data_IF_749619393455
#
_entry.id   IF_749619393455
#
_cell.length_a   1.000
_cell.length_b   1.000
_cell.length_c   1.000
_cell.angle_alpha   90.00
_cell.angle_beta   90.00
_cell.angle_gamma   90.00
#
_symmetry.space_group_name_H-M   'P 1'
#
loop_
_entity.id
_entity.type
_entity.pdbx_description
1 polymer ?
#
# COMPACT_ATOMS: atom_id res chain seq x y z
N UNK A 1 20.21 -32.90 14.05
CA UNK A 1 18.47 -31.61 13.66
C UNK A 1 18.15 -31.33 14.85
N UNK A 2 18.31 -30.39 15.24
CA UNK A 2 17.30 -29.27 16.02
C UNK A 2 15.89 -29.45 15.95
N UNK A 3 14.96 -30.06 16.40
CA UNK A 3 13.65 -30.19 16.03
C UNK A 3 13.47 -28.50 15.85
N UNK A 4 12.67 -28.58 14.55
CA UNK A 4 11.80 -27.29 14.29
C UNK A 4 11.24 -26.50 15.61
N UNK A 5 11.19 -25.24 15.87
CA UNK A 5 10.53 -25.15 17.40
C UNK A 5 9.13 -24.98 17.16
N UNK A 6 8.33 -26.06 17.54
CA UNK A 6 6.97 -25.37 17.71
C UNK A 6 6.13 -24.39 17.69
N UNK A 7 5.32 -24.32 16.54
CA UNK A 7 4.59 -22.87 16.48
C UNK A 7 4.34 -22.41 17.80
N UNK A 8 4.14 -21.57 18.03
CA UNK A 8 3.76 -21.01 19.54
C UNK A 8 2.14 -20.98 19.24
N UNK A 9 1.17 -20.72 20.14
CA UNK A 9 0.11 -20.28 20.46
C UNK A 9 -0.52 -19.15 19.96
N UNK A 10 -1.55 -19.19 19.61
CA UNK A 10 -2.46 -18.08 19.09
C UNK A 10 -2.01 -16.57 20.09
N UNK A 11 -2.45 -16.70 20.97
CA UNK A 11 -2.14 -15.69 21.60
C UNK A 11 -0.86 -15.09 22.09
N UNK A 12 0.13 -16.46 22.25
CA UNK A 12 2.22 -16.38 22.15
C UNK A 12 2.44 -15.53 20.85
N UNK A 13 1.61 -16.05 19.77
CA UNK A 13 2.09 -15.31 18.25
C UNK A 13 1.74 -13.97 18.59
N UNK A 14 0.79 -13.27 18.39
CA UNK A 14 -0.27 -12.14 18.30
C UNK A 14 1.14 -11.08 19.24
N UNK A 15 1.37 -11.78 20.72
CA UNK A 15 2.41 -11.11 21.35
C UNK A 15 4.03 -10.79 20.52
N UNK A 16 4.08 -11.18 20.11
CA UNK A 16 5.14 -11.66 18.78
C UNK A 16 5.28 -10.76 17.70
N UNK A 17 3.99 -10.55 17.21
CA UNK A 17 3.51 -9.94 16.25
C UNK A 17 3.47 -8.48 16.48
N UNK A 18 2.77 -8.25 17.80
CA UNK A 18 2.63 -6.61 18.40
C UNK A 18 3.95 -5.86 17.59
N UNK A 19 5.19 -6.36 18.13
CA UNK A 19 6.42 -5.72 18.33
C UNK A 19 6.72 -5.31 16.73
N UNK A 20 5.79 -5.94 15.45
CA UNK A 20 5.75 -5.10 14.41
C UNK A 20 4.84 -4.67 13.94
N UNK A 21 3.89 -3.42 14.57
CA UNK A 21 2.85 -2.78 14.68
C UNK A 21 3.40 -1.32 15.02
N UNK A 22 4.55 -0.96 14.76
CA UNK A 22 5.18 0.00 14.56
C UNK A 22 6.38 0.09 13.40
N UNK A 23 6.29 1.21 12.86
CA UNK A 23 7.78 1.65 12.02
C UNK A 23 8.61 0.69 12.06
N UNK A 24 9.71 0.01 11.19
CA UNK A 24 9.97 -1.15 11.12
C UNK A 24 10.87 -1.24 9.79
N UNK A 25 12.57 -1.67 9.76
CA UNK A 25 13.03 -1.69 8.50
C UNK A 25 13.13 -3.34 8.00
N UNK A 26 12.27 -2.89 6.81
CA UNK A 26 12.58 -4.36 5.63
C UNK A 26 13.53 -4.20 5.13
N UNK A 27 14.32 -5.34 4.78
CA UNK A 27 15.25 -5.96 3.59
C UNK A 27 14.30 -6.14 2.36
N UNK A 28 14.35 -5.95 1.73
CA UNK A 28 13.69 -5.82 0.31
C UNK A 28 14.01 -7.47 -0.25
N UNK A 29 13.13 -8.27 -1.34
CA UNK A 29 12.86 -9.26 -1.45
C UNK A 29 14.03 -9.17 -2.58
N UNK A 30 14.90 -10.11 -3.04
CA UNK A 30 15.68 -10.38 -4.20
C UNK A 30 15.01 -10.67 -5.56
N UNK A 31 13.65 -10.72 -5.46
CA UNK A 31 12.68 -11.20 -6.49
C UNK A 31 11.72 -9.99 -6.58
N UNK A 32 12.56 -8.93 -6.29
CA UNK A 32 11.74 -7.50 -6.51
C UNK A 32 12.20 -6.62 -7.94
N UNK A 33 11.28 -5.51 -8.05
CA UNK A 33 11.50 -4.73 -9.52
C UNK A 33 12.04 -3.46 -9.23
N UNK A 34 12.66 -4.02 -7.44
CA UNK A 34 13.43 -2.64 -7.10
C UNK A 34 14.74 -3.03 -8.37
N UNK A 35 15.61 -1.76 -8.47
CA UNK A 35 16.90 -1.50 -9.24
C UNK A 35 17.80 -1.31 -7.91
N UNK A 36 18.52 -2.31 -7.97
CA UNK A 36 19.99 -2.01 -7.57
C UNK A 36 21.15 -1.84 -8.24
N UNK A 37 21.99 -0.86 -8.32
CA UNK A 37 23.19 -0.01 -8.74
C UNK A 37 22.92 -0.16 -10.64
N UNK A 38 21.61 0.32 -11.06
CA UNK A 38 20.93 0.81 -11.98
C UNK A 38 20.33 -0.67 -12.38
N UNK A 39 20.26 -1.96 -12.27
CA UNK A 39 19.46 -2.94 -12.78
C UNK A 39 18.46 -3.02 -11.46
N UNK A 40 17.50 -4.13 -12.32
CA UNK A 40 16.33 -4.60 -10.91
C UNK A 40 16.72 -5.99 -10.91
N UNK A 41 16.92 -5.82 -9.04
CA UNK A 41 17.20 -7.07 -8.32
C UNK A 41 16.57 -8.62 -8.52
N UNK A 42 15.97 -8.70 -9.35
CA UNK A 42 15.48 -10.23 -9.91
C UNK A 42 16.24 -10.41 -10.80
N UNK A 43 17.08 -9.42 -11.96
CA UNK A 43 17.97 -9.74 -12.72
C UNK A 43 19.02 -10.58 -12.47
N UNK A 44 19.49 -10.00 -11.41
CA UNK A 44 20.60 -10.55 -10.56
C UNK A 44 20.90 -11.73 -9.79
N UNK A 45 19.37 -11.66 -8.89
CA UNK A 45 18.67 -13.14 -8.60
C UNK A 45 18.55 -14.18 -9.51
N UNK A 46 18.11 -13.91 -10.23
CA UNK A 46 17.98 -15.47 -11.61
C UNK A 46 19.39 -15.65 -12.04
N UNK A 47 20.28 -15.04 -12.09
CA UNK A 47 21.93 -15.51 -12.23
C UNK A 47 22.70 -16.00 -11.30
N UNK A 48 21.90 -15.84 -10.07
CA UNK A 48 22.23 -16.89 -9.03
C UNK A 48 23.18 -15.34 -8.35
N UNK A 49 23.38 -14.26 -8.26
CA UNK A 49 23.93 -12.89 -7.94
C UNK A 49 23.35 -12.77 -6.27
N UNK A 50 23.93 -12.20 -5.37
CA UNK A 50 23.49 -11.89 -4.22
C UNK A 50 23.35 -10.14 -4.18
N UNK A 51 22.37 -9.23 -4.73
CA UNK A 51 22.50 -8.03 -5.00
C UNK A 51 22.07 -7.11 -3.29
N UNK A 52 23.33 -6.23 -3.04
CA UNK A 52 22.83 -5.53 -1.53
C UNK A 52 21.77 -5.05 -1.66
N UNK A 53 20.55 -5.91 -1.23
CA UNK A 53 19.01 -5.19 -1.01
C UNK A 53 19.07 -4.02 -0.55
N UNK A 54 18.60 -3.26 -0.73
CA UNK A 54 18.22 -1.64 -0.01
C UNK A 54 17.06 -2.49 1.09
N UNK A 55 16.78 -1.57 2.51
CA UNK A 55 16.05 -1.94 3.24
C UNK A 55 15.46 -0.28 3.19
N UNK A 56 13.87 -0.68 3.42
CA UNK A 56 12.68 0.24 3.58
C UNK A 56 12.03 0.69 4.66
N UNK A 57 11.84 1.37 5.21
CA UNK A 57 10.76 1.87 6.37
C UNK A 57 9.44 1.20 5.92
N UNK A 58 8.83 0.11 6.48
CA UNK A 58 7.60 -0.15 5.98
C UNK A 58 6.73 -0.34 7.73
N UNK A 59 5.06 0.16 8.00
CA UNK A 59 4.50 -0.21 8.71
C UNK A 59 3.72 -1.37 8.63
N UNK A 60 3.27 -1.72 9.97
CA UNK A 60 2.25 -2.92 9.89
C UNK A 60 1.41 -2.87 11.32
N UNK A 61 0.16 -3.08 11.36
CA UNK A 61 -0.95 -3.03 11.80
C UNK A 61 -2.14 -3.87 11.99
N UNK A 62 -3.21 -3.75 12.85
CA UNK A 62 -4.17 -4.49 12.88
C UNK A 62 -3.88 -6.12 12.65
N UNK A 63 -3.36 -6.65 13.15
CA UNK A 63 -2.56 -7.87 13.11
C UNK A 63 -3.92 -8.84 13.92
N UNK A 64 -4.20 -10.08 13.48
CA UNK A 64 -5.39 -10.87 13.77
C UNK A 64 -4.67 -12.19 13.33
N UNK A 65 -4.84 -12.98 13.92
CA UNK A 65 -4.12 -14.98 13.99
C UNK A 65 -5.69 -15.34 13.63
N UNK A 66 -6.15 -15.55 12.38
CA UNK A 66 -7.16 -16.23 12.20
C UNK A 66 -7.31 -17.96 11.94
N UNK A 67 -6.15 -18.45 11.96
CA UNK A 67 -6.05 -20.08 12.01
C UNK A 67 -4.49 -20.15 12.28
N UNK A 68 -4.18 -21.03 13.54
CA UNK A 68 -3.20 -22.05 13.68
C UNK A 68 -3.44 -23.22 13.04
N UNK A 69 -2.96 -23.55 12.23
CA UNK A 69 -2.96 -25.06 11.13
C UNK A 69 -1.86 -25.80 10.93
N UNK A 70 -0.82 -26.45 11.87
CA UNK A 70 0.70 -26.63 11.68
C UNK A 70 0.90 -27.38 10.21
N UNK A 71 1.77 -27.13 9.28
CA UNK A 71 2.73 -26.03 9.42
C UNK A 71 2.78 -24.82 8.80
N UNK A 72 0.88 -24.41 8.82
CA UNK A 72 0.51 -23.42 8.34
C UNK A 72 -0.39 -22.18 9.08
N UNK A 73 -0.51 -21.14 9.23
CA UNK A 73 -0.28 -19.93 10.25
C UNK A 73 -1.23 -18.61 9.25
N UNK A 74 -2.97 -18.52 9.11
CA UNK A 74 -3.38 -17.53 8.69
C UNK A 74 -3.37 -16.64 9.72
N UNK A 75 -3.08 -15.22 8.48
CA UNK A 75 -3.06 -13.72 9.56
C UNK A 75 -3.44 -12.70 8.51
N UNK A 76 -3.75 -12.07 9.47
CA UNK A 76 -4.76 -10.77 8.70
C UNK A 76 -3.73 -9.59 9.41
N UNK A 77 -3.51 -8.63 8.04
CA UNK A 77 -2.52 -7.35 8.49
C UNK A 77 -2.95 -6.33 7.73
N UNK A 78 -2.74 -4.85 7.64
CA UNK A 78 -2.85 -3.80 7.59
C UNK A 78 -1.32 -3.83 7.24
N UNK A 79 -1.12 -3.12 5.97
CA UNK A 79 0.64 -2.56 5.86
C UNK A 79 0.44 -2.07 5.04
N UNK A 80 1.75 -0.89 5.06
CA UNK A 80 1.76 0.73 4.56
C UNK A 80 2.66 0.31 3.05
N UNK A 81 2.07 1.06 2.15
CA UNK A 81 2.56 1.31 0.90
C UNK A 81 4.13 0.81 0.72
N UNK A 82 4.13 -0.53 -0.30
CA UNK A 82 5.34 -0.90 -0.78
C UNK A 82 5.68 -2.10 -0.36
N UNK A 83 5.49 -2.60 1.09
CA UNK A 83 5.33 -3.58 2.08
C UNK A 83 6.12 -4.54 1.12
N UNK A 84 6.59 -5.60 1.23
CA UNK A 84 6.57 -6.65 0.85
C UNK A 84 6.11 -7.76 1.59
N UNK A 85 4.94 -8.51 1.12
CA UNK A 85 4.45 -9.34 2.19
C UNK A 85 5.35 -10.49 2.41
N UNK A 86 5.66 -10.99 1.07
CA UNK A 86 6.61 -11.97 1.09
C UNK A 86 7.94 -12.07 2.20
N UNK A 87 8.72 -10.38 1.90
CA UNK A 87 9.26 -10.19 3.32
C UNK A 87 8.64 -10.35 4.75
N UNK A 88 7.67 -9.73 4.60
CA UNK A 88 6.97 -10.21 5.97
C UNK A 88 6.87 -11.05 6.49
N UNK A 89 6.51 -12.00 5.74
CA UNK A 89 6.24 -13.95 6.45
C UNK A 89 7.79 -14.09 6.78
N UNK A 90 8.97 -13.88 5.51
CA UNK A 90 10.57 -14.51 6.15
C UNK A 90 10.85 -13.71 7.59
N UNK A 91 10.30 -12.47 7.44
CA UNK A 91 10.99 -11.81 8.62
C UNK A 91 10.06 -12.22 9.72
N UNK A 92 8.77 -12.60 9.88
CA UNK A 92 7.74 -13.32 11.04
C UNK A 92 8.86 -14.62 11.64
N UNK A 93 9.36 -15.61 10.69
CA UNK A 93 9.65 -17.01 10.70
C UNK A 93 11.00 -16.76 11.96
N UNK A 94 12.04 -15.62 11.28
CA UNK A 94 13.26 -15.46 11.35
C UNK A 94 12.68 -15.21 13.29
N UNK A 95 12.03 -14.26 13.55
CA UNK A 95 11.16 -13.57 14.89
C UNK A 95 11.00 -15.13 15.64
N UNK A 96 10.24 -15.90 15.03
CA UNK A 96 9.63 -17.50 15.74
C UNK A 96 11.35 -17.85 16.10
N UNK A 97 12.30 -17.98 15.17
CA UNK A 97 13.19 -18.90 15.17
C UNK A 97 13.15 -20.01 14.25
N UNK A 98 12.47 -20.15 13.47
CA UNK A 98 12.35 -20.92 12.34
C UNK A 98 12.40 -20.48 11.03
N UNK A 99 11.76 -20.93 9.46
CA UNK A 99 11.96 -20.59 8.56
C UNK A 99 10.08 -20.64 7.96
N UNK A 100 9.91 -18.90 7.47
CA UNK A 100 8.54 -19.60 6.85
C UNK A 100 8.50 -18.55 5.65
N UNK A 101 7.65 -18.77 4.54
CA UNK A 101 7.31 -18.21 4.19
C UNK A 101 5.82 -18.20 3.27
N UNK A 102 5.61 -16.88 2.21
CA UNK A 102 3.94 -16.83 2.16
C UNK A 102 3.35 -17.80 1.05
N UNK A 103 2.89 -18.74 1.33
CA UNK A 103 2.00 -19.82 1.10
C UNK A 103 1.23 -19.31 -0.23
N UNK A 104 0.22 -18.15 0.58
CA UNK A 104 -0.77 -17.14 0.24
C UNK A 104 -1.02 -16.20 0.16
N UNK A 105 -1.41 -15.39 -0.59
CA UNK A 105 -1.77 -13.91 -0.16
C UNK A 105 -3.11 -13.34 -0.95
N UNK A 106 -4.08 -13.09 -0.33
CA UNK A 106 -4.84 -12.36 -0.51
C UNK A 106 -4.96 -11.05 -0.16
N UNK A 107 -5.23 -10.23 -1.32
CA UNK A 107 -6.15 -8.70 -0.41
C UNK A 107 -7.05 -8.46 -0.73
N UNK A 108 -7.43 -7.88 0.83
CA UNK A 108 -9.10 -7.71 0.95
C UNK A 108 -9.29 -5.88 0.60
N UNK A 109 -8.11 -5.37 1.09
CA UNK A 109 -8.51 -3.71 0.36
C UNK A 109 -7.11 -3.12 0.00
N UNK A 110 -7.35 -2.01 -0.60
CA UNK A 110 -6.61 -1.00 -0.98
C UNK A 110 -7.20 0.22 -0.06
N UNK A 111 -6.60 1.04 0.37
CA UNK A 111 -7.54 2.23 0.75
C UNK A 111 -8.69 2.42 1.03
N UNK A 112 -9.32 3.74 0.18
CA UNK A 112 -10.90 3.03 0.50
C UNK A 112 -11.93 2.07 0.15
N UNK A 113 -11.04 1.24 -0.64
CA UNK A 113 -11.49 -0.25 -1.61
C UNK A 113 -11.21 -1.03 -0.77
N UNK A 114 -12.51 -1.65 -1.11
CA UNK A 114 -12.54 -3.74 -0.48
C UNK A 114 -12.95 -4.51 -1.29
N UNK A 115 -12.34 -5.58 -1.46
CA UNK A 115 -12.51 -6.49 -2.55
C UNK A 115 -14.15 -7.07 -2.96
N UNK A 116 -14.49 -6.90 -1.67
CA UNK A 116 -16.90 -7.01 -1.99
C UNK A 116 -17.25 -5.52 -2.93
N UNK A 117 -16.49 -4.63 -3.02
CA UNK A 117 -17.37 -3.59 -3.99
C UNK A 117 -16.31 -3.87 -5.52
N UNK A 118 -15.36 -5.01 -5.68
CA UNK A 118 -15.22 -5.08 -6.70
C UNK A 118 -15.88 -5.89 -7.58
N UNK A 119 -15.59 -6.05 -9.32
CA UNK A 119 -16.31 -6.53 -9.74
C UNK A 119 -15.20 -7.56 -9.85
N UNK A 120 -16.06 -9.10 -10.49
CA UNK A 120 -15.32 -10.04 -10.72
C UNK A 120 -14.61 -10.22 -12.36
N UNK A 121 -15.28 -9.07 -12.87
CA UNK A 121 -14.66 -9.41 -14.58
C UNK A 121 -14.83 -7.76 -15.03
N UNK A 122 -14.02 -7.19 -16.12
CA UNK A 122 -13.64 -6.12 -16.88
C UNK A 122 -14.96 -5.95 -17.71
N UNK A 123 -15.75 -6.77 -18.11
CA UNK A 123 -17.25 -6.39 -18.95
C UNK A 123 -18.40 -6.19 -17.57
N UNK A 124 -18.48 -6.06 -16.38
CA UNK A 124 -19.28 -5.73 -15.55
C UNK A 124 -19.40 -3.55 -15.51
N UNK A 125 -20.33 -3.31 -16.50
CA UNK A 125 -20.52 -1.52 -16.43
C UNK A 125 -20.54 -1.33 -15.01
N UNK A 126 -20.88 -1.92 -14.13
CA UNK A 126 -21.25 -1.47 -12.88
C UNK A 126 -19.73 -1.13 -11.87
N UNK A 127 -18.47 -1.82 -12.27
CA UNK A 127 -17.72 -1.91 -11.93
C UNK A 127 -16.80 -0.30 -12.20
N UNK A 128 -17.45 0.22 -13.29
CA UNK A 128 -16.44 1.34 -13.39
C UNK A 128 -16.90 2.68 -12.81
N UNK A 129 -15.79 2.77 -11.81
CA UNK A 129 -15.97 4.17 -10.83
C UNK A 129 -15.54 5.23 -11.85
N UNK A 130 -15.93 6.68 -11.58
CA UNK A 130 -15.68 8.48 -11.78
C UNK A 130 -14.26 8.37 -11.25
N UNK A 131 -13.58 8.76 -12.06
CA UNK A 131 -12.56 9.59 -11.49
C UNK A 131 -12.23 10.40 -9.77
N UNK A 132 -13.41 10.90 -9.73
CA UNK A 132 -13.58 11.39 -8.54
C UNK A 132 -14.16 10.40 -7.73
N UNK A 133 -14.51 9.40 -7.57
CA UNK A 133 -14.84 8.07 -7.03
C UNK A 133 -13.39 7.45 -6.37
N UNK A 134 -12.90 7.46 -7.53
CA UNK A 134 -11.59 6.98 -7.15
C UNK A 134 -10.52 7.33 -6.65
N UNK A 135 -11.03 8.76 -6.00
CA UNK A 135 -10.53 9.45 -4.94
C UNK A 135 -10.55 9.67 -3.70
N UNK A 136 -11.55 8.46 -3.43
CA UNK A 136 -12.36 8.69 -2.43
C UNK A 136 -11.33 8.57 -1.11
N UNK A 137 -11.85 8.67 0.16
CA UNK A 137 -10.63 8.83 1.07
C UNK A 137 -9.38 9.64 0.74
N UNK A 138 -9.34 10.65 0.15
CA UNK A 138 -8.72 11.82 -0.05
C UNK A 138 -9.26 12.59 0.32
N UNK A 139 -9.15 13.24 0.86
CA UNK A 139 -9.26 15.77 0.82
C UNK A 139 -9.59 16.01 -0.15
N UNK A 140 -11.11 16.48 -0.40
CA UNK A 140 -11.40 17.05 -1.31
C UNK A 140 -11.55 18.49 -1.63
N UNK A 141 -11.48 19.10 -2.32
CA UNK A 141 -11.55 20.84 -2.66
C UNK A 141 -12.51 20.83 -3.47
N UNK A 142 -13.58 21.41 -3.70
CA UNK A 142 -14.57 22.12 -4.75
C UNK A 142 -14.22 23.76 -5.05
N UNK A 143 -14.07 23.43 -6.42
CA UNK A 143 -13.57 24.38 -7.21
C UNK A 143 -14.82 25.47 -7.93
N UNK A 144 -14.20 26.53 -7.80
CA UNK A 144 -15.91 27.34 -8.43
C UNK A 144 -14.92 28.73 -8.42
N UNK A 145 -15.28 29.31 -9.66
CA UNK A 145 -14.78 30.79 -9.99
C UNK A 145 -13.33 31.29 -10.64
N UNK A 146 -12.54 31.51 -10.30
CA UNK A 146 -11.33 32.42 -9.87
C UNK A 146 -10.44 30.84 -9.78
N UNK A 147 -10.50 30.11 -8.43
CA UNK A 147 -9.89 28.95 -8.56
C UNK A 147 -9.88 27.70 -9.63
N UNK A 148 -11.07 27.69 -9.89
CA UNK A 148 -11.26 26.42 -10.73
C UNK A 148 -10.12 26.82 -12.24
N UNK A 149 -10.19 28.26 -12.95
CA UNK A 149 -9.11 28.58 -13.51
C UNK A 149 -8.08 28.35 -13.36
N UNK A 150 -7.47 28.98 -12.30
CA UNK A 150 -6.31 29.23 -11.83
C UNK A 150 -5.77 27.20 -12.17
N UNK A 151 -6.48 26.50 -12.08
CA UNK A 151 -6.25 24.80 -11.47
C UNK A 151 -6.40 24.31 -12.90
N UNK A 152 -7.12 24.83 -13.49
CA UNK A 152 -6.84 24.32 -15.07
C UNK A 152 -5.37 24.92 -15.93
N UNK A 153 -4.69 25.88 -15.31
CA UNK A 153 -3.48 26.31 -15.77
C UNK A 153 -2.36 25.69 -14.64
N UNK A 154 -2.82 24.89 -14.14
CA UNK A 154 -1.83 24.03 -13.40
C UNK A 154 -1.31 25.14 -12.18
N UNK A 155 -1.60 26.04 -11.38
CA UNK A 155 -2.03 27.63 -10.63
C UNK A 155 -2.32 26.91 -9.30
N UNK A 156 -1.42 27.02 -8.43
CA UNK A 156 -1.65 27.05 -6.74
C UNK A 156 -3.09 27.40 -6.31
N UNK A 157 -3.77 27.00 -5.61
CA UNK A 157 -4.99 28.21 -4.80
C UNK A 157 -4.90 27.83 -3.34
N UNK A 158 -5.27 28.54 -2.88
CA UNK A 158 -5.40 28.84 -1.49
C UNK A 158 -6.67 27.58 -0.69
N UNK A 159 -6.61 26.95 -0.22
CA UNK A 159 -7.21 25.84 0.48
C UNK A 159 -6.81 25.02 1.49
N UNK A 160 -7.56 25.03 2.55
CA UNK A 160 -7.14 23.79 4.14
C UNK A 160 -7.23 22.33 3.83
N UNK A 161 -6.33 21.81 2.91
CA UNK A 161 -6.21 20.76 2.95
C UNK A 161 -4.53 20.16 2.80
N UNK A 162 -4.31 18.94 3.45
CA UNK A 162 -3.02 18.40 3.42
C UNK A 162 -2.94 17.24 2.50
N UNK A 163 -1.52 17.19 1.97
CA UNK A 163 -1.28 15.67 1.34
C UNK A 163 -2.09 15.71 0.09
N UNK A 164 -2.17 14.33 -0.24
CA UNK A 164 -3.19 14.25 -1.84
C UNK A 164 -4.55 14.16 -1.75
N UNK A 165 -4.79 15.35 -2.57
CA UNK A 165 -5.86 16.58 -2.44
C UNK A 165 -6.67 15.93 -3.90
N UNK A 166 -7.98 15.78 -3.95
CA UNK A 166 -8.81 15.99 -5.40
C UNK A 166 -9.74 17.61 -5.36
N UNK A 167 -9.35 17.97 -6.35
CA UNK A 167 -9.87 19.27 -6.80
C UNK A 167 -10.73 19.15 -7.63
N UNK A 168 -12.36 19.14 -7.44
CA UNK A 168 -13.82 18.63 -7.82
C UNK A 168 -13.87 20.45 -8.27
N UNK A 169 -14.31 20.13 -9.70
CA UNK A 169 -15.18 21.22 -10.43
C UNK A 169 -16.87 21.39 -10.36
N UNK A 170 -17.82 21.76 -11.32
CA UNK A 170 -19.02 21.78 -10.93
C UNK A 170 -19.33 19.84 -11.19
N UNK A 171 -20.66 20.49 -10.69
CA UNK A 171 -20.86 18.14 -10.86
C UNK A 171 -19.75 17.52 -9.91
N UNK A 172 -19.25 17.52 -9.08
CA UNK A 172 -17.92 16.64 -8.69
C UNK A 172 -17.22 16.47 -9.45
N UNK A 173 -17.07 17.05 -10.89
CA UNK A 173 -16.00 16.32 -11.70
C UNK A 173 -14.66 16.44 -10.98
N UNK A 174 -13.69 15.25 -10.94
CA UNK A 174 -12.12 15.46 -10.78
C UNK A 174 -11.15 16.32 -11.55
N UNK A 175 -11.25 17.87 -11.83
CA UNK A 175 -10.21 18.67 -12.32
C UNK A 175 -9.00 18.38 -12.78
N UNK A 176 -8.27 18.32 -11.10
CA UNK A 176 -6.92 17.40 -11.37
C UNK A 176 -6.74 17.38 -9.71
N UNK A 177 -5.71 16.55 -9.51
CA UNK A 177 -5.12 15.79 -8.19
C UNK A 177 -4.08 16.73 -7.77
N UNK A 178 -3.61 16.91 -6.95
CA UNK A 178 -3.12 18.44 -6.01
C UNK A 178 -2.60 17.56 -5.03
N UNK A 179 -1.13 18.34 -4.44
CA UNK A 179 -0.86 18.12 -3.31
C UNK A 179 -1.10 19.57 -2.19
N UNK A 180 -1.24 19.48 -0.99
CA UNK A 180 -1.57 20.29 -0.07
C UNK A 180 -0.96 20.67 1.12
N UNK A 181 -0.54 21.53 1.59
CA UNK A 181 0.39 21.94 3.22
C UNK A 181 -0.02 22.40 3.97
N UNK A 182 -1.72 22.68 3.78
CA UNK A 182 -2.82 22.95 4.62
C UNK A 182 -2.77 24.44 4.58
N UNK A 183 -2.58 24.60 3.70
CA UNK A 183 -3.24 26.53 3.36
C UNK A 183 -3.44 26.45 2.02
N UNK A 184 -2.43 25.92 0.92
CA UNK A 184 -2.85 25.88 -0.33
C UNK A 184 -2.46 24.59 -1.20
N UNK A 185 -3.10 24.43 -1.93
CA UNK A 185 -2.77 22.98 -2.89
C UNK A 185 -2.34 23.42 -4.42
N UNK A 186 -1.36 22.85 -4.51
CA UNK A 186 -0.78 22.42 -5.80
C UNK A 186 -1.22 22.01 -6.20
N UNK A 187 -1.53 21.89 -7.53
CA UNK A 187 -2.03 20.59 -8.71
C UNK A 187 -0.69 20.18 -9.08
N UNK A 188 -0.83 18.84 -9.29
CA UNK A 188 0.36 17.59 -9.89
C UNK A 188 0.28 16.82 -11.23
N UNK A 189 -1.18 16.91 -11.52
CA UNK A 189 -1.58 16.17 -12.64
C UNK A 189 -3.36 17.13 -12.90
N UNK A 190 -3.20 17.95 -13.73
CA UNK A 190 -4.53 18.39 -14.18
C UNK A 190 -5.17 17.77 -15.09
N UNK A 191 -6.36 17.17 -15.05
CA UNK A 191 -7.11 16.38 -15.86
C UNK A 191 -8.14 17.79 -17.27
N UNK A 192 -7.56 17.37 -18.46
CA UNK A 192 -8.44 18.10 -19.71
C UNK A 192 -9.88 17.42 -19.12
N UNK A 193 -10.76 18.43 -19.66
CA UNK A 193 -12.25 17.90 -20.32
C UNK A 193 -12.08 16.81 -21.31
N UNK A 194 -12.50 15.87 -21.37
CA UNK A 194 -12.47 15.02 -23.29
C UNK A 194 -14.23 15.88 -23.71
#
# INVERSE_FOLDING_TARGET
>A
TDPDPAVPDCGELLKRLERFTVSFQQTLPAFSAVKVDGERAFKAARRGESPKLPKKTVEASGWTVEAVEEPRIRLAVTVSSGTYVRGLARDIGRRLGTCAHADAIRRVSVGAFTVEQCSTGPDDPKALLTMAEAMRGYPSVQLSGRKLVSVRHGMTVPADASGTVALLGPGSRLMAVGHGDGTAVRPVCVLRPL
#
